data_IF_112777408236
#
_entry.id   IF_112777408236
#
_cell.length_a   1.000
_cell.length_b   1.000
_cell.length_c   1.000
_cell.angle_alpha   90.00
_cell.angle_beta   90.00
_cell.angle_gamma   90.00
#
_symmetry.space_group_name_H-M   'P 1'
#
loop_
_entity.id
_entity.type
_entity.pdbx_description
1 polymer ?
#
# COMPACT_ATOMS: atom_id res chain seq x y z
N UNK A 1 -6.18 4.18 -36.15
CA UNK A 1 -5.76 4.91 -35.21
C UNK A 1 -5.30 4.12 -33.61
N UNK A 2 -4.28 4.29 -33.16
CA UNK A 2 -3.58 3.84 -31.76
C UNK A 2 -4.62 3.93 -30.73
N UNK A 3 -5.52 3.53 -29.91
CA UNK A 3 -6.61 3.35 -28.92
C UNK A 3 -5.27 4.25 -27.59
N UNK A 4 -5.48 4.88 -27.62
CA UNK A 4 -5.03 5.42 -25.82
C UNK A 4 -5.42 4.49 -24.80
N UNK A 5 -4.53 3.80 -24.42
CA UNK A 5 -5.18 3.24 -23.32
C UNK A 5 -4.68 3.85 -21.77
N UNK A 6 -6.05 4.06 -21.40
CA UNK A 6 -6.45 5.02 -19.77
C UNK A 6 -6.00 3.91 -18.68
N UNK A 7 -4.93 4.59 -18.46
CA UNK A 7 -4.40 4.00 -17.13
C UNK A 7 -4.80 4.60 -15.49
N UNK A 8 -4.74 4.61 -14.63
CA UNK A 8 -4.82 5.05 -13.46
C UNK A 8 -3.81 5.66 -12.62
N UNK A 9 -2.26 5.04 -13.05
CA UNK A 9 -1.34 5.84 -12.86
C UNK A 9 -0.43 6.43 -14.33
N UNK A 10 0.21 7.11 -13.88
CA UNK A 10 0.93 8.17 -14.68
C UNK A 10 2.26 7.14 -15.16
N UNK A 11 2.21 6.36 -16.46
CA UNK A 11 2.70 5.79 -17.31
C UNK A 11 4.26 5.84 -17.16
N UNK A 12 4.41 7.32 -17.65
CA UNK A 12 5.95 7.99 -17.22
C UNK A 12 6.89 7.49 -15.79
N UNK A 13 5.77 7.65 -14.64
CA UNK A 13 6.12 7.65 -13.82
C UNK A 13 6.91 6.52 -13.11
N UNK A 14 5.88 5.35 -13.61
CA UNK A 14 6.51 4.18 -13.99
C UNK A 14 7.32 3.72 -14.43
N UNK A 15 7.18 4.19 -15.49
CA UNK A 15 9.15 3.63 -16.29
C UNK A 15 9.87 4.27 -15.82
N UNK A 16 9.98 5.15 -15.04
CA UNK A 16 10.98 5.99 -14.51
C UNK A 16 11.49 5.30 -13.34
N UNK A 17 10.47 4.70 -12.34
CA UNK A 17 11.15 4.03 -11.53
C UNK A 17 11.08 2.62 -11.93
N UNK A 18 10.79 1.70 -12.79
CA UNK A 18 11.27 0.72 -13.34
C UNK A 18 13.29 0.30 -14.03
N UNK A 19 13.04 1.82 -14.66
CA UNK A 19 14.49 2.38 -15.34
C UNK A 19 15.25 2.71 -14.03
N UNK A 20 15.01 2.52 -12.19
CA UNK A 20 15.72 3.49 -11.25
C UNK A 20 16.87 1.83 -10.94
N UNK A 21 16.74 0.73 -11.83
CA UNK A 21 17.20 -0.35 -11.99
C UNK A 21 18.04 -0.76 -13.08
N UNK A 22 19.78 -0.46 -12.67
CA UNK A 22 20.26 -0.35 -14.37
C UNK A 22 20.40 -1.84 -15.11
N UNK A 23 19.86 -2.87 -14.77
CA UNK A 23 20.11 -3.73 -15.61
C UNK A 23 18.62 -3.46 -16.81
N UNK A 24 17.69 -2.57 -16.15
CA UNK A 24 16.54 -2.16 -16.79
C UNK A 24 16.57 -0.94 -18.27
N UNK A 25 17.25 -1.32 -19.13
CA UNK A 25 17.34 -0.87 -20.69
C UNK A 25 15.83 0.07 -21.04
N UNK A 26 15.49 -0.76 -22.24
CA UNK A 26 14.66 0.02 -22.97
C UNK A 26 13.68 -0.61 -22.77
N UNK A 27 12.47 -0.31 -22.49
CA UNK A 27 11.08 -0.77 -21.70
C UNK A 27 9.88 -0.76 -23.17
N UNK A 28 9.39 -2.06 -23.38
CA UNK A 28 8.20 -1.94 -24.31
C UNK A 28 7.33 -0.44 -24.07
N UNK A 29 6.23 -0.14 -24.63
CA UNK A 29 5.36 0.75 -24.45
C UNK A 29 4.29 -0.24 -23.39
N UNK A 30 4.00 -1.35 -23.79
CA UNK A 30 2.79 -2.04 -23.33
C UNK A 30 2.88 -2.43 -22.05
N UNK A 31 4.35 -2.55 -21.05
CA UNK A 31 4.80 -3.21 -20.14
C UNK A 31 4.37 -1.95 -18.54
N UNK A 32 4.90 -1.02 -18.68
CA UNK A 32 4.35 -0.24 -17.87
C UNK A 32 2.34 0.50 -17.96
N UNK A 33 1.78 -0.23 -18.75
CA UNK A 33 1.03 -0.04 -18.63
C UNK A 33 0.50 -0.63 -18.27
N UNK A 34 0.76 -2.52 -18.63
CA UNK A 34 0.48 -3.89 -17.57
C UNK A 34 0.66 -3.76 -15.88
N UNK A 35 1.88 -3.22 -16.16
CA UNK A 35 2.34 -2.60 -14.61
C UNK A 35 1.18 -1.31 -14.13
N UNK A 36 0.76 -0.92 -14.48
CA UNK A 36 0.26 -0.07 -13.86
C UNK A 36 -1.29 -0.89 -13.48
N UNK A 37 -1.99 -2.20 -14.35
CA UNK A 37 -2.94 -2.55 -13.84
C UNK A 37 -2.90 -3.50 -12.39
N UNK A 38 -1.12 -4.10 -12.41
CA UNK A 38 -1.06 -4.86 -11.37
C UNK A 38 -1.39 -3.94 -10.19
N UNK A 39 -0.29 -2.36 -10.97
CA UNK A 39 -0.50 -2.02 -9.01
C UNK A 39 -1.41 -1.22 -8.72
N UNK A 40 -2.84 -1.56 -9.25
CA UNK A 40 -3.89 -1.37 -9.01
C UNK A 40 -4.55 -2.33 -7.74
N UNK A 41 -4.38 -3.46 -8.77
CA UNK A 41 -4.94 -4.82 -7.93
C UNK A 41 -4.01 -4.62 -6.82
N UNK A 42 -2.75 -5.03 -7.21
CA UNK A 42 -1.97 -5.24 -5.92
C UNK A 42 -2.31 -4.04 -4.71
N UNK A 43 -2.36 -2.66 -4.94
CA UNK A 43 -2.89 -1.92 -4.18
C UNK A 43 -4.19 -2.07 -3.41
N UNK A 44 -5.16 -2.43 -4.12
CA UNK A 44 -6.62 -2.93 -3.56
C UNK A 44 -6.38 -4.51 -2.63
N UNK A 45 -5.83 -5.02 -3.04
CA UNK A 45 -5.21 -6.79 -2.26
C UNK A 45 -4.71 -6.50 -0.64
N UNK A 46 -3.71 -5.56 -1.17
CA UNK A 46 -2.96 -5.42 0.62
C UNK A 46 -4.31 -4.52 1.57
N UNK A 47 -4.57 -3.65 0.65
CA UNK A 47 -5.55 -2.82 1.74
C UNK A 47 -7.05 -3.13 2.11
N UNK A 48 -7.70 -4.17 1.26
CA UNK A 48 -8.64 -4.89 1.85
C UNK A 48 -7.94 -6.26 2.84
N UNK A 49 -6.87 -6.48 2.89
CA UNK A 49 -6.38 -7.71 3.59
C UNK A 49 -6.36 -6.97 5.09
N UNK A 50 -5.48 -5.64 4.64
CA UNK A 50 -5.38 -4.62 6.13
C UNK A 50 -6.68 -4.32 6.89
N UNK A 51 -7.53 -4.01 5.90
CA UNK A 51 -8.57 -3.66 6.78
C UNK A 51 -9.52 -4.81 7.13
N UNK A 52 -9.71 -6.10 6.70
CA UNK A 52 -9.46 -7.44 7.53
C UNK A 52 -8.90 -7.41 8.85
N UNK A 53 -7.54 -7.36 8.98
CA UNK A 53 -6.92 -7.14 10.13
C UNK A 53 -7.32 -6.26 11.04
N UNK A 54 -7.87 -5.00 10.40
CA UNK A 54 -8.42 -3.83 11.50
C UNK A 54 -9.93 -3.87 12.08
N UNK A 55 -10.33 -5.05 11.08
CA UNK A 55 -11.91 -5.36 11.45
C UNK A 55 -12.27 -6.48 12.91
N UNK A 56 -11.19 -7.52 12.37
CA UNK A 56 -11.27 -8.86 13.58
C UNK A 56 -10.17 -8.04 14.64
N UNK A 57 -9.86 -6.94 14.69
CA UNK A 57 -9.26 -6.41 15.74
C UNK A 57 -10.50 -5.06 16.59
N UNK A 58 -11.61 -5.57 15.92
CA UNK A 58 -13.01 -4.10 16.33
C UNK A 58 -12.30 -3.19 15.98
N UNK A 59 -11.18 -2.61 15.24
CA UNK A 59 -10.81 -1.08 15.36
C UNK A 59 -11.70 -0.21 14.25
N UNK A 60 -12.36 0.40 14.49
CA UNK A 60 -12.85 1.62 13.33
C UNK A 60 -11.94 2.30 12.54
N UNK A 61 -10.96 2.07 12.62
CA UNK A 61 -10.08 2.94 11.28
C UNK A 61 -8.51 2.11 11.18
N UNK A 62 -8.59 2.14 10.34
CA UNK A 62 -6.89 1.73 9.90
C UNK A 62 -5.90 2.15 10.27
N UNK A 63 -4.80 1.39 10.77
CA UNK A 63 -3.61 2.14 11.13
C UNK A 63 -2.63 1.52 10.68
N UNK A 64 -1.54 2.20 10.59
CA UNK A 64 0.36 1.52 10.07
C UNK A 64 0.39 0.30 10.90
N UNK A 65 0.01 0.02 11.93
CA UNK A 65 0.34 -0.85 12.74
C UNK A 65 -0.46 -2.20 12.17
N UNK A 66 -1.95 -2.00 11.47
CA UNK A 66 -2.41 -3.12 10.79
C UNK A 66 -1.92 -3.56 9.47
N UNK A 67 -1.44 -2.64 8.80
CA UNK A 67 -0.72 -2.80 7.79
C UNK A 67 0.48 -3.90 8.12
N UNK A 68 1.24 -3.23 8.89
CA UNK A 68 2.59 -3.83 9.34
C UNK A 68 2.20 -5.76 9.56
N UNK A 69 1.20 -5.51 10.31
CA UNK A 69 0.79 -7.30 10.60
C UNK A 69 -0.07 -7.86 9.65
N UNK A 70 -0.46 -7.41 8.56
CA UNK A 70 -1.06 -8.04 6.86
C UNK A 70 0.48 -8.23 6.48
N UNK A 71 2.05 -7.57 6.13
CA UNK A 71 2.67 -7.64 5.13
C UNK A 71 3.32 -8.73 6.34
N UNK A 72 3.31 -8.92 7.88
CA UNK A 72 3.88 -9.86 8.18
C UNK A 72 3.68 -11.60 8.23
N UNK A 73 1.83 -11.17 8.03
CA UNK A 73 1.61 -12.51 8.39
C UNK A 73 1.16 -13.35 6.44
N UNK A 74 1.15 -11.84 5.69
CA UNK A 74 0.66 -12.84 4.27
C UNK A 74 2.34 -13.25 3.64
N UNK A 75 2.91 -14.03 3.25
CA UNK A 75 3.50 -14.38 2.20
C UNK A 75 3.75 -13.70 1.09
N UNK A 76 3.26 -13.08 -0.15
CA UNK A 76 2.94 -12.45 -1.00
C UNK A 76 3.38 -11.06 -0.31
N UNK A 77 3.19 -10.49 0.59
CA UNK A 77 4.00 -9.44 0.72
C UNK A 77 5.06 -9.56 1.54
N UNK A 78 5.98 -10.61 1.35
CA UNK A 78 7.59 -10.40 1.98
C UNK A 78 8.04 -9.30 1.86
N UNK A 79 8.45 -9.20 0.45
CA UNK A 79 8.87 -7.99 -0.15
C UNK A 79 9.08 -6.52 0.30
N UNK A 80 7.58 -6.13 1.01
CA UNK A 80 7.73 -4.84 1.76
C UNK A 80 8.18 -5.16 3.39
N UNK A 81 8.54 -6.12 3.96
CA UNK A 81 9.00 -6.17 5.16
C UNK A 81 10.10 -5.51 5.89
N UNK A 82 10.77 -5.52 4.95
CA UNK A 82 12.11 -4.32 5.59
C UNK A 82 11.49 -3.09 5.19
N UNK A 83 10.81 -2.51 4.10
CA UNK A 83 9.85 -0.94 4.65
C UNK A 83 9.10 -0.64 5.40
N UNK A 84 8.65 -1.56 6.63
CA UNK A 84 7.89 -1.71 7.70
C UNK A 84 8.37 -2.05 8.79
N UNK A 85 9.83 -2.63 9.00
CA UNK A 85 10.58 -3.10 9.71
C UNK A 85 10.52 -2.05 11.24
N UNK A 86 11.19 -0.51 10.90
CA UNK A 86 10.75 0.74 11.81
C UNK A 86 9.62 1.04 12.39
N UNK A 87 8.33 0.37 11.75
CA UNK A 87 7.42 0.51 12.67
C UNK A 87 7.06 0.11 13.10
N UNK A 88 6.07 0.41 14.86
CA UNK A 88 5.89 0.19 15.86
C UNK A 88 4.96 -1.44 15.91
N UNK A 89 5.16 -2.18 16.47
CA UNK A 89 4.22 -3.71 16.46
C UNK A 89 3.08 -2.95 17.26
N UNK A 90 2.04 -3.58 16.19
CA UNK A 90 0.72 -3.72 16.74
C UNK A 90 0.54 -4.61 18.41
N UNK A 91 0.68 -3.32 19.37
CA UNK A 91 0.00 -4.12 20.80
C UNK A 91 -1.13 -4.73 20.35
N UNK A 92 -1.47 -5.69 21.06
CA UNK A 92 -2.61 -6.42 21.00
C UNK A 92 -3.71 -5.92 21.82
N UNK A 93 -3.42 -4.23 22.78
CA UNK A 93 -4.36 -3.52 22.88
C UNK A 93 -4.98 -2.33 22.41
N UNK A 94 -4.86 -2.37 21.36
CA UNK A 94 -4.81 -1.23 20.35
C UNK A 94 -6.14 -1.10 20.11
N UNK A 95 -7.17 -1.70 20.97
CA UNK A 95 -8.73 -1.55 20.35
C UNK A 95 -9.17 -0.94 21.99
N UNK A 96 -8.55 0.18 22.12
CA UNK A 96 -9.43 1.26 22.80
C UNK A 96 -8.45 3.03 22.17
N UNK A 97 -8.99 3.37 21.28
CA UNK A 97 -9.41 4.68 21.18
C UNK A 97 -8.13 5.59 20.64
N UNK A 98 -8.91 6.20 19.30
CA UNK A 98 -7.50 7.56 18.43
C UNK A 98 -8.92 8.44 18.38
N UNK A 99 -10.09 8.82 19.52
CA UNK A 99 -10.79 9.79 19.71
C UNK A 99 -10.11 10.62 20.74
N UNK A 100 -9.07 10.83 21.39
CA UNK A 100 -9.14 11.34 22.35
C UNK A 100 -7.80 12.42 21.93
N UNK A 101 -8.23 13.20 20.93
CA UNK A 101 -7.03 14.26 20.46
C UNK A 101 -8.05 15.27 19.73
N UNK A 102 -9.13 15.89 19.32
CA UNK A 102 -9.91 16.49 18.97
C UNK A 102 -10.74 17.47 20.22
N UNK A 103 -10.35 17.90 21.17
CA UNK A 103 -10.63 18.64 22.09
C UNK A 103 -10.44 19.52 22.45
N UNK A 104 -10.33 20.62 22.16
CA UNK A 104 -9.79 22.14 22.85
C UNK A 104 -8.41 22.76 22.51
N UNK A 105 -8.30 23.88 21.42
CA UNK A 105 -8.39 25.16 21.82
C UNK A 105 -8.71 26.28 21.05
N UNK A 106 -9.85 26.58 20.94
CA UNK A 106 -10.19 27.91 21.60
C UNK A 106 -9.69 29.10 20.71
N UNK A 107 -10.51 30.54 20.57
CA UNK A 107 -10.91 31.22 20.15
C UNK A 107 -12.41 31.71 19.66
#
# INVERSE_FOLDING_TARGET
MKKKYKTKFPVARIKKIMQLDEDVGKVAQATPILISKALELFMQSLIDQACTEARDRNAKRLTVAHLKKTIETTEQFDFLKDIVADVPDPTDNMAVDDDKGRSKKAK
#
